data_IF_915942171066
#
_entry.id   IF_915942171066
#
_cell.length_a   1.000
_cell.length_b   1.000
_cell.length_c   1.000
_cell.angle_alpha   90.00
_cell.angle_beta   90.00
_cell.angle_gamma   90.00
#
_symmetry.space_group_name_H-M   'P 1'
#
loop_
_entity.id
_entity.type
_entity.pdbx_description
1 polymer ?
#
# COMPACT_ATOMS: atom_id res chain seq x y z
N UNK A 1 74.38 -21.41 33.46
CA UNK A 1 73.43 -21.68 32.41
C UNK A 1 71.93 -22.33 32.61
N UNK A 2 71.67 -22.64 33.51
CA UNK A 2 69.99 -22.70 33.77
C UNK A 2 69.28 -21.66 33.72
N UNK A 3 69.69 -20.47 34.22
CA UNK A 3 69.19 -19.21 33.87
C UNK A 3 68.86 -18.29 32.69
N UNK A 4 69.87 -18.92 31.99
CA UNK A 4 69.80 -18.27 30.47
C UNK A 4 69.13 -19.41 30.04
N UNK A 5 68.91 -20.28 29.79
CA UNK A 5 68.17 -21.54 29.33
C UNK A 5 66.61 -21.19 29.47
N UNK A 6 66.26 -20.69 30.99
CA UNK A 6 65.01 -20.68 31.24
C UNK A 6 64.28 -19.00 30.79
N UNK A 7 65.51 -17.94 30.32
CA UNK A 7 65.02 -17.05 29.68
C UNK A 7 64.91 -17.10 28.22
N UNK A 8 65.39 -18.01 27.90
CA UNK A 8 65.62 -18.34 26.60
C UNK A 8 64.18 -18.77 26.17
N UNK A 9 63.58 -20.36 26.47
CA UNK A 9 62.22 -20.29 26.72
C UNK A 9 60.97 -19.38 27.19
N UNK A 10 61.20 -18.50 27.97
CA UNK A 10 60.30 -17.61 28.48
C UNK A 10 60.14 -16.74 26.95
N UNK A 11 61.16 -16.66 25.99
CA UNK A 11 61.47 -15.67 25.07
C UNK A 11 60.67 -16.37 23.97
N UNK A 12 61.16 -17.66 23.60
CA UNK A 12 60.20 -18.23 22.87
C UNK A 12 58.63 -18.54 22.99
N UNK A 13 58.56 -18.15 24.11
CA UNK A 13 56.85 -18.27 24.32
C UNK A 13 56.36 -17.06 24.08
N UNK A 14 56.73 -15.70 24.99
CA UNK A 14 56.50 -14.13 24.30
C UNK A 14 56.33 -14.38 23.13
N UNK A 15 57.15 -14.79 21.95
CA UNK A 15 57.43 -15.09 20.57
C UNK A 15 56.43 -15.65 20.07
N UNK A 16 56.00 -17.15 20.31
CA UNK A 16 54.41 -17.68 19.81
C UNK A 16 53.75 -16.68 20.34
N UNK A 17 52.96 -16.19 21.17
CA UNK A 17 51.99 -15.66 21.91
C UNK A 17 51.91 -14.45 20.98
N UNK A 18 52.82 -13.84 20.69
CA UNK A 18 52.81 -12.16 19.98
C UNK A 18 52.18 -12.54 18.13
N UNK A 19 53.04 -14.04 18.01
CA UNK A 19 52.34 -14.35 16.45
C UNK A 19 51.06 -14.61 16.67
N UNK A 20 50.38 -15.19 17.87
CA UNK A 20 49.12 -15.59 17.63
C UNK A 20 48.24 -14.64 17.76
N UNK A 21 48.21 -13.48 18.50
CA UNK A 21 47.78 -12.39 18.57
C UNK A 21 47.68 -11.59 17.56
N UNK A 22 49.10 -11.72 16.41
CA UNK A 22 49.04 -10.98 15.09
C UNK A 22 48.27 -11.32 13.93
N UNK A 23 47.80 -12.74 14.34
CA UNK A 23 47.14 -13.76 13.74
C UNK A 23 45.44 -13.27 13.86
N UNK A 24 45.38 -13.24 15.23
CA UNK A 24 43.66 -13.23 15.89
C UNK A 24 43.78 -11.74 15.28
N UNK A 25 44.56 -10.56 15.68
CA UNK A 25 44.32 -9.46 15.10
C UNK A 25 43.90 -9.10 13.57
N UNK A 26 44.52 -9.96 12.49
CA UNK A 26 44.46 -9.58 11.06
C UNK A 26 43.16 -10.77 10.92
N UNK A 27 42.94 -11.54 11.72
CA UNK A 27 41.69 -12.14 11.18
C UNK A 27 40.28 -11.43 11.50
N UNK A 28 40.18 -10.28 12.87
CA UNK A 28 39.43 -9.47 13.07
C UNK A 28 39.64 -8.40 12.05
N UNK A 29 40.51 -8.23 11.77
CA UNK A 29 40.63 -7.05 10.67
C UNK A 29 39.82 -7.38 9.38
N UNK A 30 39.62 -8.60 9.12
CA UNK A 30 39.14 -9.07 8.30
C UNK A 30 37.51 -9.30 8.23
N UNK A 31 37.59 -9.94 9.20
CA UNK A 31 35.87 -9.55 9.72
C UNK A 31 34.75 -7.94 9.49
N UNK A 32 35.74 -7.28 10.32
CA UNK A 32 35.08 -6.13 10.15
C UNK A 32 35.37 -5.43 9.11
N UNK A 33 36.21 -5.72 8.46
CA UNK A 33 36.15 -4.79 6.56
C UNK A 33 35.15 -6.02 6.12
N UNK A 34 34.45 -6.54 6.81
CA UNK A 34 33.11 -7.40 5.53
C UNK A 34 32.06 -7.31 6.50
N UNK A 35 32.07 -6.94 7.54
CA UNK A 35 30.74 -6.17 8.45
C UNK A 35 30.68 -5.35 8.08
N UNK A 36 31.68 -4.08 7.70
CA UNK A 36 31.82 -2.59 7.02
C UNK A 36 30.83 -3.27 5.72
N UNK A 37 31.19 -3.65 5.05
CA UNK A 37 30.93 -3.92 3.49
C UNK A 37 29.55 -4.31 3.78
N UNK A 38 29.09 -5.06 4.38
CA UNK A 38 27.21 -5.31 4.75
C UNK A 38 26.40 -4.84 4.73
N UNK A 39 27.24 -3.97 6.11
CA UNK A 39 26.21 -2.48 6.39
C UNK A 39 25.98 -1.76 5.29
N UNK A 40 27.08 -1.29 4.22
CA UNK A 40 27.08 -0.57 3.26
C UNK A 40 26.36 -0.97 2.34
N UNK A 41 25.78 -2.59 1.90
CA UNK A 41 24.55 -3.09 1.19
C UNK A 41 23.55 -3.12 1.73
N UNK A 42 23.49 -3.44 3.50
CA UNK A 42 21.99 -3.56 3.70
C UNK A 42 21.37 -1.73 3.74
N UNK A 43 22.49 -1.06 3.99
CA UNK A 43 21.87 0.49 3.91
C UNK A 43 21.68 1.21 2.51
N UNK A 44 22.58 0.59 1.39
CA UNK A 44 21.98 0.49 -0.31
C UNK A 44 20.56 -0.01 -0.29
N UNK A 45 20.61 -1.17 0.20
CA UNK A 45 19.21 -1.35 -0.34
C UNK A 45 17.68 -1.28 0.71
N UNK A 46 17.69 -0.69 2.07
CA UNK A 46 17.30 0.11 2.81
C UNK A 46 16.64 1.68 1.63
N UNK A 47 17.86 2.21 1.34
CA UNK A 47 17.39 3.45 0.33
C UNK A 47 16.82 2.82 -0.59
N UNK A 48 16.85 1.88 -1.60
CA UNK A 48 15.78 1.53 -2.66
C UNK A 48 14.72 1.29 -2.47
N UNK A 49 14.08 0.78 -1.30
CA UNK A 49 13.33 -0.03 -0.50
C UNK A 49 12.71 0.97 -0.11
N UNK A 50 12.84 1.91 0.43
CA UNK A 50 12.14 3.14 0.75
C UNK A 50 12.00 4.11 -0.82
N UNK A 51 12.41 4.34 -1.53
CA UNK A 51 12.54 5.11 -2.90
C UNK A 51 11.07 3.93 -3.86
N UNK A 52 11.19 2.14 -3.51
CA UNK A 52 10.58 1.62 -4.35
C UNK A 52 9.13 1.98 -3.71
N UNK A 53 8.72 2.01 -1.99
CA UNK A 53 7.86 2.54 -1.61
C UNK A 53 7.39 3.70 -1.74
N UNK A 54 7.82 4.68 -1.93
CA UNK A 54 7.26 5.69 -2.32
C UNK A 54 6.87 5.83 -3.77
N UNK A 55 7.59 5.50 -4.47
CA UNK A 55 6.64 5.20 -5.92
C UNK A 55 5.19 4.41 -6.11
N UNK A 56 5.74 3.30 -5.36
CA UNK A 56 4.23 2.30 -5.15
C UNK A 56 2.94 3.54 -4.44
N UNK A 57 3.31 4.00 -3.54
CA UNK A 57 2.25 4.86 -2.73
C UNK A 57 1.52 5.67 -3.90
N UNK A 58 2.59 6.74 -4.60
CA UNK A 58 2.15 7.22 -5.72
C UNK A 58 1.09 7.20 -6.73
N UNK A 59 1.94 6.11 -7.41
CA UNK A 59 0.72 4.72 -8.27
C UNK A 59 -0.35 4.42 -7.67
N UNK A 60 -0.51 3.93 -6.01
CA UNK A 60 -1.88 3.73 -5.96
C UNK A 60 -2.99 4.77 -5.65
N UNK A 61 -2.01 6.12 -5.29
CA UNK A 61 -2.93 7.27 -5.26
C UNK A 61 -3.57 7.69 -6.52
N UNK A 62 -2.92 7.52 -7.66
CA UNK A 62 -3.06 8.18 -8.65
C UNK A 62 -4.49 6.94 -9.40
N UNK A 63 -4.16 5.81 -8.92
CA UNK A 63 -5.30 4.52 -9.44
C UNK A 63 -6.73 4.98 -8.79
N UNK A 64 -6.36 4.81 -7.19
CA UNK A 64 -7.89 5.88 -6.45
C UNK A 64 -8.58 7.05 -7.30
N UNK A 65 -7.48 7.90 -7.64
CA UNK A 65 -7.91 9.23 -8.32
C UNK A 65 -8.72 9.05 -9.78
N UNK A 66 -8.38 8.17 -10.58
CA UNK A 66 -8.77 7.56 -11.84
C UNK A 66 -10.22 6.67 -11.16
N UNK A 67 -10.28 5.17 -10.46
CA UNK A 67 -11.45 4.74 -9.86
C UNK A 67 -12.32 5.60 -9.80
N UNK A 68 -12.25 6.95 -8.73
CA UNK A 68 -13.23 8.12 -8.26
C UNK A 68 -13.76 8.76 -9.31
N UNK A 69 -12.92 9.19 -10.51
CA UNK A 69 -12.92 9.65 -11.83
C UNK A 69 -14.15 8.86 -12.44
N UNK A 70 -13.44 7.59 -12.39
CA UNK A 70 -14.54 6.63 -13.61
C UNK A 70 -15.87 6.17 -12.79
N UNK A 71 -16.15 5.85 -11.48
CA UNK A 71 -17.56 6.07 -10.94
C UNK A 71 -18.26 7.39 -10.93
N UNK A 72 -17.26 8.39 -10.49
CA UNK A 72 -17.87 9.89 -10.62
C UNK A 72 -18.52 9.83 -11.82
N UNK A 73 -18.14 9.20 -13.35
CA UNK A 73 -18.49 9.44 -14.40
C UNK A 73 -19.84 8.44 -15.16
N UNK A 74 -19.44 7.33 -14.23
CA UNK A 74 -20.49 6.16 -13.89
C UNK A 74 -22.18 6.65 -13.32
N UNK A 75 -21.46 7.83 -12.60
CA UNK A 75 -23.10 7.96 -11.68
C UNK A 75 -23.34 9.24 -11.75
N UNK A 76 -22.51 9.74 -13.00
CA UNK A 76 -23.05 11.43 -12.89
C UNK A 76 -24.67 11.53 -13.91
N UNK A 77 -24.97 10.57 -14.61
CA UNK A 77 -26.28 10.26 -15.18
C UNK A 77 -27.39 10.01 -13.86
N UNK A 78 -26.99 9.34 -13.05
CA UNK A 78 -27.67 8.46 -12.30
C UNK A 78 -28.37 9.73 -11.02
N UNK A 79 -29.57 9.54 -10.66
CA UNK A 79 -30.36 10.41 -9.55
C UNK A 79 -30.97 9.81 -8.56
N UNK A 80 -30.77 9.41 -7.43
CA UNK A 80 -31.77 9.43 -6.17
C UNK A 80 -32.56 9.87 -5.60
N UNK A 81 -33.84 9.37 -5.89
CA UNK A 81 -35.39 10.05 -5.47
C UNK A 81 -36.05 9.21 -4.33
N UNK A 82 -35.54 10.46 -3.37
CA UNK A 82 -35.89 9.55 -1.61
C UNK A 82 -36.96 10.23 -1.45
N UNK A 83 -38.28 9.51 -0.81
CA UNK A 83 -40.08 9.61 -0.26
C UNK A 83 -40.44 9.83 -1.37
N UNK A 84 -40.34 8.80 -2.26
CA UNK A 84 -41.17 8.43 -3.30
C UNK A 84 -42.08 6.97 -2.26
N UNK A 85 -43.00 6.89 -2.34
CA UNK A 85 -43.95 5.83 -1.70
C UNK A 85 -44.06 4.51 -2.33
N UNK A 86 -43.80 3.54 -1.94
CA UNK A 86 -44.22 2.12 -2.23
C UNK A 86 -45.09 2.14 -2.46
N UNK A 87 -46.15 1.59 -3.62
CA UNK A 87 -47.39 1.24 -4.11
C UNK A 87 -47.87 -0.12 -3.95
N UNK A 88 -46.48 -1.38 -4.34
CA UNK A 88 -46.11 -2.62 -4.47
C UNK A 88 -45.30 -3.35 -4.15
N UNK A 89 -45.50 -4.63 -3.02
CA UNK A 89 -43.91 -5.16 -3.10
C UNK A 89 -43.50 -5.16 -3.62
N UNK A 90 -43.39 -5.43 -5.20
CA UNK A 90 -42.87 -6.12 -6.42
C UNK A 90 -42.95 -5.41 -6.73
N UNK A 91 -42.93 -3.41 -7.40
CA UNK A 91 -42.44 -2.93 -8.22
C UNK A 91 -41.52 -3.05 -9.83
N UNK A 92 -42.16 -3.31 -10.47
CA UNK A 92 -41.18 -3.59 -11.90
C UNK A 92 -40.73 -2.30 -12.24
N UNK A 93 -39.70 -2.38 -13.46
CA UNK A 93 -39.15 -1.29 -13.57
C UNK A 93 -40.55 -0.31 -14.33
N UNK A 94 -40.97 -0.38 -15.22
CA UNK A 94 -42.20 0.04 -15.71
C UNK A 94 -42.88 0.58 -14.49
N UNK A 95 -43.57 -0.25 -13.82
CA UNK A 95 -44.41 0.85 -12.47
C UNK A 95 -43.39 1.79 -11.76
N UNK A 96 -41.93 1.64 -11.61
CA UNK A 96 -41.45 2.65 -10.88
C UNK A 96 -41.24 4.13 -11.75
N UNK A 97 -40.48 3.74 -13.44
CA UNK A 97 -40.94 4.99 -14.03
C UNK A 97 -42.32 5.83 -14.04
N UNK A 98 -43.12 4.57 -13.81
CA UNK A 98 -44.53 5.81 -13.96
C UNK A 98 -44.85 6.67 -13.07
N UNK A 99 -44.62 5.72 -11.61
CA UNK A 99 -44.55 6.61 -10.06
C UNK A 99 -43.52 7.82 -10.47
N UNK A 100 -42.74 7.66 -10.63
CA UNK A 100 -41.04 8.31 -10.48
C UNK A 100 -42.20 9.62 -11.72
N UNK A 101 -42.93 9.28 -12.96
CA UNK A 101 -43.18 10.76 -13.77
C UNK A 101 -44.11 11.21 -13.15
N UNK A 102 -45.02 10.78 -12.38
CA UNK A 102 -46.40 11.02 -11.88
C UNK A 102 -45.97 12.05 -10.75
N UNK A 103 -44.51 11.52 -10.22
CA UNK A 103 -44.17 12.32 -8.58
C UNK A 103 -43.46 13.59 -9.40
N UNK A 104 -42.46 13.27 -10.22
CA UNK A 104 -41.96 14.33 -10.75
C UNK A 104 -42.97 15.73 -11.18
N UNK A 105 -44.32 15.30 -12.04
CA UNK A 105 -45.32 16.19 -12.50
C UNK A 105 -46.31 16.66 -11.14
N UNK A 106 -46.12 16.16 -10.16
CA UNK A 106 -47.16 16.29 -9.15
C UNK A 106 -46.55 17.69 -8.12
N UNK A 107 -44.81 16.99 -7.88
CA UNK A 107 -44.08 17.80 -6.66
C UNK A 107 -43.37 19.05 -7.49
N UNK A 108 -42.69 18.57 -8.36
CA UNK A 108 -42.13 19.87 -9.50
C UNK A 108 -42.62 20.35 -10.68
N UNK A 109 -43.96 20.23 -11.10
CA UNK A 109 -44.76 20.90 -11.97
C UNK A 109 -43.75 20.44 -13.39
N UNK A 110 -42.81 19.55 -13.82
CA UNK A 110 -42.53 19.57 -14.88
C UNK A 110 -43.29 18.34 -15.69
N UNK A 111 -42.99 18.90 -16.96
CA UNK A 111 -43.59 17.65 -17.77
C UNK A 111 -42.49 16.32 -18.34
N UNK A 112 -43.40 15.47 -17.17
CA UNK A 112 -42.76 14.19 -17.58
C UNK A 112 -42.69 13.53 -18.55
N UNK A 113 -43.19 14.10 -19.78
CA UNK A 113 -43.01 13.41 -21.17
C UNK A 113 -41.64 13.81 -21.71
N UNK A 114 -41.28 14.71 -21.16
CA UNK A 114 -39.91 15.60 -21.78
C UNK A 114 -38.65 14.71 -21.33
N UNK A 115 -39.23 13.76 -20.46
CA UNK A 115 -37.85 13.15 -20.01
C UNK A 115 -37.75 11.77 -20.24
N UNK A 116 -36.77 11.32 -20.32
CA UNK A 116 -36.60 10.01 -21.07
C UNK A 116 -35.43 9.27 -19.96
N UNK A 117 -36.08 8.40 -19.44
CA UNK A 117 -35.05 7.21 -18.49
C UNK A 117 -34.30 6.14 -19.10
N UNK A 118 -33.31 5.99 -18.90
CA UNK A 118 -32.90 4.89 -19.27
C UNK A 118 -33.24 3.42 -18.34
N UNK A 119 -32.98 3.52 -17.25
CA UNK A 119 -33.21 2.78 -16.40
C UNK A 119 -34.11 3.35 -14.81
N UNK A 120 -34.99 2.93 -14.50
CA UNK A 120 -36.05 3.35 -13.35
C UNK A 120 -35.70 2.23 -12.07
N UNK A 121 -35.29 1.82 -10.89
CA UNK A 121 -35.54 1.25 -10.07
C UNK A 121 -35.49 1.13 -8.55
N UNK A 122 -35.94 0.58 -7.91
CA UNK A 122 -35.49 1.08 -6.21
C UNK A 122 -34.42 0.04 -5.90
N UNK A 123 -33.69 1.25 -4.77
CA UNK A 123 -32.27 0.90 -4.00
C UNK A 123 -32.73 -0.50 -3.58
N UNK A 124 -31.94 -1.41 -3.53
CA UNK A 124 -31.92 -2.05 -2.39
C UNK A 124 -31.29 -1.82 -1.17
N UNK A 125 -32.45 -2.36 -0.04
CA UNK A 125 -31.50 -2.02 1.45
C UNK A 125 -30.21 -2.58 1.62
N UNK A 126 -29.31 -1.66 1.66
CA UNK A 126 -27.97 -1.90 2.37
C UNK A 126 -27.77 -2.98 3.33
N UNK A 127 -27.25 -3.99 2.81
CA UNK A 127 -27.01 -5.00 4.12
C UNK A 127 -25.94 -4.71 5.19
#
# INVERSE_FOLDING_TARGET
MSAMCNLTSKFDNISKSMSDLNHSVKDLNSKYCTLQTQLQDATNLFRRLEDENRDLKERLAKTEKRLDNMEGQSRRANLIFHGVKQNKDRETWDDCEALLKTTIKDRLGLDSDLIQFERVHRLRPEI
#
